data_IF_104317869473
#
_entry.id   IF_104317869473
#
_cell.length_a   1.000
_cell.length_b   1.000
_cell.length_c   1.000
_cell.angle_alpha   90.00
_cell.angle_beta   90.00
_cell.angle_gamma   90.00
#
_symmetry.space_group_name_H-M   'P 1'
#
loop_
_entity.id
_entity.type
_entity.pdbx_description
1 polymer ?
#
# COMPACT_ATOMS: atom_id res chain seq x y z
N UNK A 1 -13.87 -1.44 18.41
CA UNK A 1 -13.31 -2.09 17.29
C UNK A 1 -13.41 -2.45 16.31
N UNK A 2 -12.59 -2.06 15.19
CA UNK A 2 -12.37 -1.50 13.77
C UNK A 2 -13.19 -2.95 13.10
N UNK A 3 -14.27 -2.34 12.13
CA UNK A 3 -14.52 -3.83 11.39
C UNK A 3 -13.72 -3.81 10.01
N UNK A 4 -13.15 -5.07 9.50
CA UNK A 4 -12.56 -5.13 8.38
C UNK A 4 -12.65 -4.20 7.20
N UNK A 5 -13.96 -3.71 7.30
CA UNK A 5 -14.48 -2.73 5.95
C UNK A 5 -14.09 -1.43 6.64
N UNK A 6 -14.35 -1.29 7.67
CA UNK A 6 -13.99 0.19 8.45
C UNK A 6 -12.47 0.33 8.27
N UNK A 7 -11.52 -0.63 8.72
CA UNK A 7 -9.97 -0.91 8.47
C UNK A 7 -9.82 -0.47 6.95
N UNK A 8 -10.49 -0.92 6.19
CA UNK A 8 -10.06 -0.95 4.56
C UNK A 8 -10.47 0.41 4.33
N UNK A 9 -11.52 1.44 4.37
CA UNK A 9 -11.70 2.67 4.33
C UNK A 9 -10.63 3.44 5.16
N UNK A 10 -10.16 3.20 6.22
CA UNK A 10 -9.48 3.61 7.15
C UNK A 10 -7.90 4.13 6.17
N UNK A 11 -7.47 2.71 5.70
CA UNK A 11 -6.33 2.47 4.82
C UNK A 11 -6.29 3.42 3.33
N UNK A 12 -7.64 3.30 2.79
CA UNK A 12 -7.64 3.80 1.78
C UNK A 12 -7.46 5.81 1.97
N UNK A 13 -8.28 6.29 3.18
CA UNK A 13 -7.88 7.79 3.48
C UNK A 13 -6.64 7.55 3.53
N UNK A 14 -5.88 7.41 4.17
CA UNK A 14 -4.25 7.21 5.18
C UNK A 14 -2.94 6.90 4.22
N UNK A 15 -3.68 6.24 3.06
CA UNK A 15 -3.16 6.42 1.74
C UNK A 15 -3.11 7.16 0.73
N UNK A 16 -4.55 8.24 0.57
CA UNK A 16 -4.53 9.28 -0.03
C UNK A 16 -3.96 10.74 0.56
N UNK A 17 -4.06 10.28 2.12
CA UNK A 17 -3.28 12.00 2.75
C UNK A 17 -1.60 11.38 2.72
N UNK A 18 -1.72 10.36 2.81
CA UNK A 18 0.16 10.13 2.57
C UNK A 18 0.91 10.49 1.61
N UNK A 19 -0.37 10.70 0.24
CA UNK A 19 0.66 10.60 -1.50
C UNK A 19 0.15 12.14 -1.07
N UNK A 20 -0.52 12.98 -0.89
CA UNK A 20 -1.09 14.14 -1.05
C UNK A 20 0.10 15.08 0.06
N UNK A 21 0.97 14.06 0.88
CA UNK A 21 1.23 14.74 1.97
C UNK A 21 3.01 14.85 1.04
N UNK A 22 3.01 13.45 0.65
CA UNK A 22 4.34 13.20 0.05
C UNK A 22 4.46 14.69 -1.13
N UNK A 23 3.46 14.91 -2.02
CA UNK A 23 3.63 16.26 -2.80
C UNK A 23 4.62 15.84 -3.98
N UNK A 24 3.83 14.58 -4.35
CA UNK A 24 4.69 14.10 -5.66
C UNK A 24 4.67 15.06 -7.12
N UNK A 25 6.02 15.14 -8.06
CA UNK A 25 5.68 15.53 -8.71
C UNK A 25 5.11 15.12 -10.29
N UNK A 26 5.32 13.64 -10.22
CA UNK A 26 4.97 12.91 -11.31
C UNK A 26 4.36 11.17 -11.06
N UNK A 27 3.28 11.31 -11.70
CA UNK A 27 3.03 9.74 -11.32
C UNK A 27 3.92 8.25 -11.25
N UNK A 28 5.66 8.63 -11.45
CA UNK A 28 6.55 7.53 -11.95
C UNK A 28 6.84 7.72 -10.67
N UNK A 29 6.96 8.61 -9.49
CA UNK A 29 7.74 8.50 -7.72
C UNK A 29 6.53 7.43 -6.80
N UNK A 30 4.77 7.00 -7.65
CA UNK A 30 3.72 6.87 -6.95
C UNK A 30 4.39 5.11 -5.95
N UNK A 31 5.18 4.77 -6.94
CA UNK A 31 5.54 3.45 -6.35
C UNK A 31 6.78 3.36 -5.55
N UNK A 32 7.45 4.37 -5.60
CA UNK A 32 8.75 4.09 -4.50
C UNK A 32 8.04 4.79 -3.57
N UNK A 33 7.25 5.87 -3.37
CA UNK A 33 6.92 6.30 -2.01
C UNK A 33 5.89 5.77 -1.28
N UNK A 34 4.57 4.47 -1.95
CA UNK A 34 4.04 3.50 -1.61
C UNK A 34 5.02 2.30 -0.71
N UNK A 35 6.13 1.96 -1.26
CA UNK A 35 6.73 0.56 -1.02
C UNK A 35 7.51 1.67 0.41
N UNK A 36 8.13 2.65 0.52
CA UNK A 36 8.83 3.20 1.73
C UNK A 36 7.08 2.64 2.36
N UNK A 37 6.09 3.09 2.91
CA UNK A 37 5.10 2.83 3.49
C UNK A 37 4.61 1.43 3.49
N UNK A 38 4.81 0.60 2.82
CA UNK A 38 4.77 -1.19 3.00
C UNK A 38 5.36 -1.56 3.85
N UNK A 39 7.18 -0.36 4.01
CA UNK A 39 8.16 -1.06 4.47
C UNK A 39 7.91 -1.00 5.95
N UNK A 40 7.62 0.34 6.22
CA UNK A 40 7.50 0.93 7.26
C UNK A 40 5.69 -0.06 8.07
N UNK A 41 4.91 -0.70 7.70
CA UNK A 41 4.00 -0.91 8.08
C UNK A 41 4.55 -2.08 8.24
N UNK A 42 5.20 -3.14 7.02
CA UNK A 42 5.48 -4.52 7.43
C UNK A 42 6.57 -4.43 9.14
N UNK A 43 7.24 -3.39 9.39
CA UNK A 43 8.61 -3.62 10.35
C UNK A 43 7.12 -3.33 11.28
N UNK A 44 6.07 -2.97 11.59
CA UNK A 44 4.90 -2.58 12.45
C UNK A 44 4.32 -4.12 12.59
N UNK A 45 4.58 -4.91 11.66
CA UNK A 45 3.70 -6.35 11.71
C UNK A 45 4.54 -7.45 12.30
N UNK A 46 5.44 -6.88 12.03
CA UNK A 46 7.10 -8.03 12.39
C UNK A 46 7.02 -8.06 13.62
N UNK A 47 6.77 -6.26 14.67
CA UNK A 47 6.68 -5.99 15.66
C UNK A 47 5.57 -6.69 16.43
N UNK A 48 4.34 -7.12 15.90
CA UNK A 48 3.04 -7.16 16.36
C UNK A 48 2.99 -9.14 16.31
N UNK A 49 3.37 -9.33 15.33
CA UNK A 49 3.11 -10.60 14.95
C UNK A 49 4.16 -11.65 14.90
N UNK A 50 5.90 -11.56 14.48
CA UNK A 50 7.14 -11.74 14.18
C UNK A 50 7.36 -11.57 13.08
N UNK A 51 8.31 -11.83 12.51
CA UNK A 51 9.09 -11.59 11.17
C UNK A 51 8.42 -12.65 10.19
N UNK A 52 8.03 -14.01 10.83
CA UNK A 52 7.72 -15.14 8.92
C UNK A 52 6.07 -14.79 9.41
N UNK A 53 5.47 -14.32 10.55
CA UNK A 53 4.19 -14.43 10.10
C UNK A 53 3.80 -12.85 8.97
N UNK A 54 4.42 -11.86 9.55
CA UNK A 54 4.57 -10.35 8.43
C UNK A 54 5.11 -10.72 7.06
N UNK A 55 6.39 -11.71 6.89
CA UNK A 55 6.67 -12.03 5.59
C UNK A 55 5.26 -12.81 4.90
N UNK A 56 4.75 -13.75 5.37
CA UNK A 56 3.48 -14.62 4.57
C UNK A 56 2.19 -13.25 4.67
N UNK A 57 1.76 -12.30 5.29
CA UNK A 57 1.08 -11.64 4.96
C UNK A 57 1.60 -10.85 3.42
N UNK A 58 2.82 -10.41 3.54
CA UNK A 58 3.23 -9.22 2.59
C UNK A 58 3.46 -10.22 1.27
N UNK A 59 3.53 -11.49 1.41
CA UNK A 59 3.56 -12.40 0.03
C UNK A 59 2.58 -12.78 0.07
N UNK A 60 1.20 -12.81 0.75
CA UNK A 60 0.08 -13.02 -0.02
C UNK A 60 -0.50 -12.13 -0.46
N UNK A 61 0.00 -10.90 0.17
CA UNK A 61 -0.33 -9.68 -0.93
C UNK A 61 0.17 -9.28 -2.02
N UNK A 62 1.52 -9.84 -1.94
CA UNK A 62 2.03 -9.74 -3.45
C UNK A 62 1.27 -10.41 -4.27
N UNK A 63 1.48 -11.79 -4.25
CA UNK A 63 0.66 -12.63 -5.00
C UNK A 63 -1.08 -12.42 -5.38
N UNK A 64 -2.01 -11.53 -4.59
CA UNK A 64 -2.86 -10.93 -4.54
C UNK A 64 -2.84 -9.67 -5.83
N UNK A 65 -1.60 -9.31 -5.81
CA UNK A 65 -1.83 -7.83 -6.87
C UNK A 65 -1.38 -9.01 -8.01
N UNK A 66 -0.38 -9.17 -7.94
CA UNK A 66 -0.23 -10.26 -9.58
C UNK A 66 -1.02 -10.65 -10.10
N UNK A 67 -1.96 -11.52 -9.42
CA UNK A 67 -2.88 -12.20 -9.89
C UNK A 67 -4.69 -11.44 -10.14
N UNK A 68 -4.25 -10.45 -9.30
CA UNK A 68 -5.81 -9.66 -9.58
C UNK A 68 -5.56 -8.41 -10.35
N UNK A 69 -4.32 -7.60 -10.43
CA UNK A 69 -4.39 -6.24 -11.45
C UNK A 69 -3.73 -6.22 -12.18
N UNK A 70 -4.37 -5.80 -13.49
CA UNK A 70 -3.67 -5.62 -14.92
C UNK A 70 -1.81 -5.51 -14.60
N UNK A 71 -1.02 -6.38 -15.44
CA UNK A 71 0.19 -6.49 -15.84
C UNK A 71 0.81 -4.87 -16.42
N UNK A 72 -0.17 -4.04 -17.54
CA UNK A 72 0.17 -2.91 -17.23
C UNK A 72 -0.52 -2.02 -16.33
N UNK A 73 0.99 -0.87 -16.35
CA UNK A 73 0.14 0.38 -15.74
C UNK A 73 -0.92 0.99 -15.99
N UNK A 74 -1.81 1.28 -15.15
CA UNK A 74 -3.61 2.38 -15.80
C UNK A 74 -2.78 3.55 -16.49
N UNK A 75 -3.23 3.94 -17.58
CA UNK A 75 -2.60 5.16 -17.77
C UNK A 75 -3.28 6.33 -17.01
N UNK A 76 -2.74 7.25 -16.09
CA UNK A 76 -3.26 7.75 -15.46
C UNK A 76 -3.25 9.49 -16.32
N UNK A 77 -4.52 9.43 -16.53
CA UNK A 77 -4.38 10.79 -16.91
C UNK A 77 -4.22 11.85 -16.22
N UNK A 78 -3.68 12.77 -16.38
CA UNK A 78 -3.77 14.08 -15.55
C UNK A 78 -4.66 14.62 -15.35
N UNK A 79 -4.79 14.32 -13.48
CA UNK A 79 -6.29 15.01 -12.89
C UNK A 79 -5.79 16.34 -12.73
N UNK A 80 -6.42 17.59 -13.27
CA UNK A 80 -6.48 18.86 -12.86
C UNK A 80 -7.11 19.01 -11.43
#
# INVERSE_FOLDING_TARGET
MTTPQQAEELAKKAVSDYLNACNLQDASQIGNVLMKLCSVAGVLMAQAEGSEAACDRLVGTAEFVLNSMPREPAQLRTVQ
#
